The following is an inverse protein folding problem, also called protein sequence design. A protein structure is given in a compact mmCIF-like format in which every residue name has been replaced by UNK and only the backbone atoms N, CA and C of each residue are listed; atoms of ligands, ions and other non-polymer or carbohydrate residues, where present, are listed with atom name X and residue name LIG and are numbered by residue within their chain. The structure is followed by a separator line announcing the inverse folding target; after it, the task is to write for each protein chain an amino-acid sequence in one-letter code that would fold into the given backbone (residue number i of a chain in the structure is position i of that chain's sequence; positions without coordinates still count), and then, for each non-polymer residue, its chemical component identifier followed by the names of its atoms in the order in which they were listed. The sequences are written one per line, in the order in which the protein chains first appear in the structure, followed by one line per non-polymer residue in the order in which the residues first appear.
data_IF_330007023785
#
_entry.id   IF_330007023785
#
_cell.length_a   1.000
_cell.length_b   1.000
_cell.length_c   1.000
_cell.angle_alpha   90.00
_cell.angle_beta   90.00
_cell.angle_gamma   90.00
#
_symmetry.space_group_name_H-M   'P 1'
#
loop_
_entity.id
_entity.type
_entity.pdbx_description
1 polymer ?
#
# COMPACT_ATOMS: atom_id res chain seq x y z
N UNK A 1 5.81 -7.57 7.52
CA UNK A 1 4.59 -6.52 7.36
C UNK A 1 4.44 -6.11 9.16
N UNK A 2 5.54 -7.20 10.25
CA UNK A 2 5.14 -6.51 11.70
C UNK A 2 5.83 -5.01 11.75
N UNK A 3 6.83 -4.30 10.91
CA UNK A 3 7.46 -3.25 10.59
C UNK A 3 6.48 -2.26 10.94
N UNK A 4 5.22 -2.51 9.62
CA UNK A 4 4.17 -1.01 9.47
C UNK A 4 3.79 -1.46 10.62
N UNK A 5 2.73 -2.18 11.18
CA UNK A 5 2.20 -2.42 12.63
C UNK A 5 2.44 -1.16 13.38
N UNK A 6 3.31 -1.60 13.83
CA UNK A 6 4.06 -0.39 15.05
C UNK A 6 3.99 0.85 14.30
N UNK A 7 4.30 0.80 13.04
CA UNK A 7 4.95 2.10 12.92
C UNK A 7 3.98 3.04 12.35
N UNK A 8 2.83 2.60 11.96
CA UNK A 8 1.68 3.36 11.14
C UNK A 8 0.47 4.50 11.94
N UNK A 9 0.67 3.97 13.43
CA UNK A 9 -0.05 5.19 14.16
C UNK A 9 0.88 5.99 14.30
N UNK A 10 2.45 5.59 14.75
CA UNK A 10 3.59 6.29 15.17
C UNK A 10 3.65 7.69 13.65
N UNK A 11 4.19 7.16 12.60
CA UNK A 11 3.77 7.66 11.16
C UNK A 11 2.35 8.92 11.09
N UNK A 12 1.26 8.59 11.03
CA UNK A 12 0.50 9.31 11.03
C UNK A 12 0.41 10.78 12.29
N UNK A 13 0.19 10.66 13.02
CA UNK A 13 1.04 11.87 14.60
C UNK A 13 2.30 12.63 14.00
N UNK A 14 3.35 11.54 13.38
CA UNK A 14 4.16 13.00 12.85
C UNK A 14 3.87 13.43 11.54
N UNK A 15 3.14 12.62 10.54
CA UNK A 15 2.56 14.07 9.31
C UNK A 15 1.77 14.76 9.90
N UNK A 16 1.15 14.35 10.63
CA UNK A 16 -0.35 15.25 11.21
C UNK A 16 0.69 17.01 12.16
N UNK A 17 2.00 16.76 12.44
CA UNK A 17 2.49 17.86 13.52
C UNK A 17 3.82 18.48 12.34
N UNK A 18 4.26 17.51 11.73
CA UNK A 18 6.01 17.95 10.72
C UNK A 18 5.49 18.61 9.38
N UNK A 19 4.06 17.98 9.08
CA UNK A 19 3.28 18.20 7.57
C UNK A 19 3.67 16.79 6.62
N UNK A 20 2.91 16.78 5.32
CA UNK A 20 2.30 15.86 4.89
C UNK A 20 3.28 14.96 4.10
N UNK A 21 3.56 16.30 3.29
CA UNK A 21 4.72 16.12 2.39
C UNK A 21 6.39 16.20 2.76
N UNK A 22 6.59 15.83 3.93
CA UNK A 22 8.29 15.64 4.99
C UNK A 22 8.28 13.95 4.71
N UNK A 23 7.07 13.88 5.18
CA UNK A 23 6.73 12.28 5.35
C UNK A 23 7.04 11.51 4.68
N UNK A 24 6.42 11.99 3.41
CA UNK A 24 6.16 11.21 1.97
C UNK A 24 7.69 11.27 1.29
N UNK A 25 8.07 12.25 1.36
CA UNK A 25 9.87 12.48 0.91
C UNK A 25 10.34 11.25 1.97
N UNK A 26 10.76 11.73 3.16
CA UNK A 26 10.87 10.68 4.00
C UNK A 26 10.94 8.84 3.49
N UNK A 27 9.54 8.49 3.33
CA UNK A 27 9.08 7.40 3.25
C UNK A 27 10.05 7.27 1.76
N UNK A 28 9.61 7.73 0.50
CA UNK A 28 10.34 7.75 -0.60
C UNK A 28 11.87 7.46 -0.79
N UNK A 29 12.18 8.41 -0.09
CA UNK A 29 13.65 8.17 0.40
C UNK A 29 14.33 6.30 0.91
N UNK A 30 13.26 6.24 2.18
CA UNK A 30 13.64 5.18 3.02
C UNK A 30 13.50 4.04 2.25
N UNK A 31 12.33 3.91 0.89
CA UNK A 31 12.02 3.01 -0.06
C UNK A 31 13.53 2.67 -0.90
N UNK A 32 14.20 3.99 -1.37
CA UNK A 32 14.88 4.29 -2.04
C UNK A 32 16.42 2.92 -1.40
N UNK A 33 16.37 3.60 -0.26
CA UNK A 33 17.83 2.88 0.02
C UNK A 33 17.71 1.35 0.62
N UNK A 34 16.37 1.01 1.36
CA UNK A 34 15.85 -0.27 1.72
C UNK A 34 15.84 -1.07 0.77
N UNK A 35 15.37 -0.45 -0.14
CA UNK A 35 14.90 -1.72 -1.44
C UNK A 35 16.20 -2.01 -2.46
N UNK A 36 16.91 -1.30 -2.69
CA UNK A 36 18.50 -1.23 -3.35
C UNK A 36 19.23 -2.38 -1.85
N UNK A 37 18.87 -2.13 -0.38
CA UNK A 37 20.00 -3.10 0.04
C UNK A 37 19.62 -4.41 -0.13
N UNK A 38 18.08 -4.43 -0.39
CA UNK A 38 17.60 -5.48 -0.49
C UNK A 38 17.76 -6.40 -1.55
N UNK A 39 18.45 -5.75 -2.38
CA UNK A 39 18.45 -6.43 -3.95
C UNK A 39 20.25 -6.57 -4.01
N UNK A 40 21.11 -6.23 -3.06
CA UNK A 40 22.12 -6.62 -2.28
C UNK A 40 22.61 -7.41 -1.53
N UNK A 41 21.49 -7.80 -0.72
CA UNK A 41 21.53 -8.97 0.20
C UNK A 41 22.12 -9.93 -0.52
N UNK A 42 22.92 -10.81 0.62
CA UNK A 42 23.34 -12.31 0.58
C UNK A 42 23.03 -13.00 1.47
N UNK A 43 22.69 -13.13 2.91
CA UNK A 43 22.49 -13.19 3.31
C UNK A 43 20.86 -13.52 3.94
N UNK A 44 20.04 -14.38 4.43
CA UNK A 44 19.01 -14.19 4.42
C UNK A 44 18.73 -13.07 5.94
N UNK A 45 19.26 -13.17 6.64
CA UNK A 45 19.34 -12.61 7.91
C UNK A 45 19.59 -11.05 7.11
N UNK A 46 20.20 -10.72 6.39
CA UNK A 46 20.28 -9.41 6.20
C UNK A 46 18.79 -8.91 5.48
N UNK A 47 18.25 -10.15 4.43
CA UNK A 47 16.79 -9.56 3.63
C UNK A 47 15.76 -9.49 4.69
N UNK A 48 15.67 -9.72 6.10
CA UNK A 48 14.97 -10.01 6.96
C UNK A 48 15.09 -8.91 7.62
N UNK A 49 16.25 -8.22 7.84
CA UNK A 49 16.62 -6.44 8.55
C UNK A 49 16.36 -5.38 8.20
N UNK A 50 16.99 -6.00 6.24
CA UNK A 50 16.18 -4.72 5.81
C UNK A 50 14.94 -4.58 5.31
N UNK A 51 14.10 -5.60 5.26
CA UNK A 51 12.43 -5.65 4.85
C UNK A 51 11.82 -5.28 5.95
N UNK A 52 12.61 -5.45 7.56
CA UNK A 52 11.90 -4.56 8.60
C UNK A 52 11.33 -3.41 8.85
N UNK A 53 13.19 -2.71 8.54
CA UNK A 53 13.46 -1.59 8.97
C UNK A 53 12.58 -0.74 7.68
N UNK A 54 12.81 -1.53 6.50
CA UNK A 54 11.81 -0.39 5.63
C UNK A 54 10.12 -0.59 6.05
N UNK A 55 9.81 -1.90 6.67
CA UNK A 55 8.48 -1.90 7.19
C UNK A 55 8.08 -0.66 8.00
N UNK A 56 9.17 -0.55 8.87
CA UNK A 56 9.07 0.48 9.65
C UNK A 56 8.93 1.85 9.25
N UNK A 57 9.85 2.10 8.74
CA UNK A 57 10.37 3.57 8.36
C UNK A 57 9.36 4.08 6.79
N UNK A 58 8.13 3.21 6.46
CA UNK A 58 7.71 3.18 5.46
C UNK A 58 6.51 3.69 5.80
N UNK A 59 5.91 4.79 6.00
CA UNK A 59 4.81 5.33 6.75
C UNK A 59 3.81 5.77 5.77
N UNK A 60 3.84 6.07 4.51
CA UNK A 60 3.16 7.11 3.61
C UNK A 60 1.69 6.72 3.37
N UNK A 61 0.89 5.62 3.41
CA UNK A 61 -0.23 5.30 3.12
C UNK A 61 -0.94 6.03 3.65
N UNK A 62 -1.29 6.28 5.04
CA UNK A 62 -1.92 7.28 5.90
C UNK A 62 -1.91 9.29 5.08
N UNK A 63 -1.14 9.49 5.18
CA UNK A 63 -0.35 10.85 4.62
C UNK A 63 -0.79 10.81 3.45
N UNK A 64 -0.54 9.95 2.49
CA UNK A 64 -0.59 10.11 1.20
C UNK A 64 -2.39 10.39 0.71
N UNK A 65 -3.20 9.62 1.52
CA UNK A 65 -4.73 9.74 1.51
C UNK A 65 -5.64 10.90 2.15
N UNK A 66 -4.69 11.58 3.27
CA UNK A 66 -5.29 12.62 4.45
C UNK A 66 -4.97 14.18 2.96
N UNK A 67 -3.46 13.55 2.67
CA UNK A 67 -2.90 14.82 1.60
C UNK A 67 -3.89 14.70 0.26
N UNK A 68 -4.40 14.05 -0.52
CA UNK A 68 -5.14 13.97 -1.51
C UNK A 68 -6.56 14.57 -1.03
N UNK A 69 -7.22 14.36 0.19
CA UNK A 69 -8.21 14.82 0.61
C UNK A 69 -7.92 16.66 1.11
N UNK A 70 -6.91 17.52 1.46
CA UNK A 70 -6.47 17.96 1.74
C UNK A 70 -6.58 19.17 0.41
N UNK A 71 -5.60 18.53 -0.44
CA UNK A 71 -5.33 19.25 -1.81
C UNK A 71 -6.72 19.61 -2.73
N UNK A 72 -7.64 18.34 -2.32
CA UNK A 72 -8.77 18.56 -3.46
C UNK A 72 -9.77 19.81 -2.64
N UNK A 73 -10.51 20.35 -3.48
CA UNK A 73 -11.92 20.68 -3.40
C UNK A 73 -12.97 20.11 -2.51
N UNK A 74 -13.72 20.53 -2.09
CA UNK A 74 -14.81 19.62 -0.87
C UNK A 74 -15.32 18.54 -1.63
N UNK A 75 -15.91 19.15 -3.27
CA UNK A 75 -16.50 18.94 -3.93
C UNK A 75 -15.97 17.75 -4.81
N UNK A 76 -14.56 17.61 -4.98
CA UNK A 76 -13.68 17.01 -5.12
C UNK A 76 -12.71 15.61 -4.86
N UNK A 77 -13.13 15.99 -3.68
CA UNK A 77 -12.49 14.89 -2.85
C UNK A 77 -12.51 13.52 -2.76
N UNK A 78 -13.95 13.09 -3.29
CA UNK A 78 -13.87 11.69 -3.65
C UNK A 78 -13.05 11.15 -5.11
N UNK A 79 -12.98 12.22 -6.04
CA UNK A 79 -12.15 11.71 -7.13
C UNK A 79 -10.96 11.86 -6.66
N UNK A 80 -10.38 12.60 -5.74
CA UNK A 80 -8.83 12.53 -5.04
C UNK A 80 -8.34 11.10 -4.49
N UNK A 81 -9.57 10.35 -4.04
CA UNK A 81 -9.51 9.75 -3.01
C UNK A 81 -9.49 8.40 -4.09
N UNK A 82 -9.88 8.52 -5.34
CA UNK A 82 -10.75 7.62 -6.34
C UNK A 82 -8.87 7.19 -7.24
N UNK A 83 -8.26 8.37 -7.08
CA UNK A 83 -6.73 8.32 -7.58
C UNK A 83 -6.32 7.86 -7.04
N UNK A 84 -5.98 7.95 -5.43
CA UNK A 84 -4.92 7.62 -4.88
C UNK A 84 -5.56 5.73 -4.85
N UNK A 85 -6.53 5.26 -5.06
CA UNK A 85 -6.82 3.65 -4.66
C UNK A 85 -6.32 3.23 -6.52
N UNK A 86 -6.78 3.76 -7.23
CA UNK A 86 -6.63 3.04 -8.58
C UNK A 86 -5.08 3.45 -8.77
N UNK A 87 -4.18 4.20 -8.49
CA UNK A 87 -2.80 4.13 -8.51
C UNK A 87 -2.32 2.64 -7.62
N UNK A 88 -2.79 2.50 -6.34
CA UNK A 88 -2.78 1.03 -4.96
C UNK A 88 -2.92 0.21 -6.61
N UNK A 89 -3.62 0.03 -7.06
CA UNK A 89 -4.54 -1.02 -7.97
C UNK A 89 -3.59 -1.18 -9.24
N UNK A 90 -2.90 -0.42 -9.59
CA UNK A 90 -1.74 -0.83 -11.23
C UNK A 90 -0.79 -1.01 -10.28
N UNK A 91 -0.51 -0.40 -9.24
CA UNK A 91 0.92 -0.86 -8.19
C UNK A 91 1.00 -2.54 -7.79
N UNK A 92 -0.03 -2.92 -7.67
CA UNK A 92 -0.64 -4.14 -7.87
C UNK A 92 -0.36 -5.10 -8.87
N UNK A 93 -0.24 -4.52 -10.01
CA UNK A 93 -0.61 -4.83 -11.62
C UNK A 93 1.42 -4.82 -11.88
N UNK A 94 1.41 -3.82 -11.98
CA UNK A 94 3.24 -3.47 -11.96
C UNK A 94 4.33 -4.04 -11.37
N UNK A 95 3.62 -4.15 -9.93
CA UNK A 95 4.57 -4.75 -9.02
C UNK A 95 5.02 -6.17 -9.35
N UNK A 96 3.88 -7.35 -9.28
CA UNK A 96 4.33 -7.89 -9.33
C UNK A 96 4.95 -8.94 -10.71
N UNK A 97 4.66 -7.97 -12.30
CA UNK A 97 5.31 -7.81 -13.32
C UNK A 97 6.60 -8.19 -13.11
N UNK A 98 7.38 -6.68 -12.84
CA UNK A 98 8.67 -6.39 -12.39
C UNK A 98 9.26 -7.41 -11.68
N UNK A 99 8.60 -7.49 -10.57
CA UNK A 99 8.98 -8.62 -9.77
C UNK A 99 9.41 -10.04 -10.30
N UNK A 100 8.14 -10.38 -11.14
CA UNK A 100 8.44 -11.82 -11.68
C UNK A 100 9.62 -11.72 -12.95
N UNK A 101 9.28 -11.06 -13.96
CA UNK A 101 10.00 -11.09 -15.53
C UNK A 101 11.65 -10.53 -15.19
N UNK A 102 11.87 -9.75 -13.85
CA UNK A 102 13.34 -9.21 -13.92
C UNK A 102 13.90 -10.03 -12.41
N UNK A 103 13.19 -11.15 -11.84
CA UNK A 103 14.00 -11.76 -10.75
C UNK A 103 14.65 -12.82 -11.46
N UNK A 104 15.84 -12.86 -10.83
CA UNK A 104 16.58 -14.42 -11.67
C UNK A 104 16.90 -13.98 -13.16
N UNK A 105 17.70 -12.80 -13.35
CA UNK A 105 18.10 -12.77 -14.99
C UNK A 105 18.89 -13.35 -15.54
N UNK A 106 19.86 -13.78 -14.74
CA UNK A 106 21.04 -14.91 -15.28
C UNK A 106 20.27 -16.32 -15.67
N UNK A 107 19.05 -16.87 -15.35
CA UNK A 107 18.47 -17.91 -15.16
C UNK A 107 17.57 -17.88 -16.50
N UNK A 108 16.60 -16.80 -16.33
CA UNK A 108 15.61 -16.50 -17.37
C UNK A 108 16.52 -15.62 -18.85
N UNK A 109 17.23 -15.53 -18.77
CA UNK A 109 17.79 -14.25 -20.25
C UNK A 109 19.35 -14.74 -20.23
N UNK A 110 20.06 -15.90 -20.15
CA UNK A 110 21.21 -16.57 -20.51
C UNK A 110 22.26 -15.65 -21.48
N UNK A 111 21.46 -15.14 -22.57
CA UNK A 111 22.21 -14.39 -23.99
C UNK A 111 22.41 -13.12 -23.01
N UNK A 112 22.16 -12.53 -21.87
CA UNK A 112 22.13 -11.20 -21.94
C UNK A 112 22.76 -11.00 -20.27
N UNK A 113 22.40 -12.18 -19.84
CA UNK A 113 23.19 -12.20 -18.18
C UNK A 113 24.10 -13.45 -18.00
N UNK A 114 25.23 -13.28 -18.37
CA UNK A 114 26.11 -14.43 -17.54
C UNK A 114 26.12 -14.86 -16.11
N UNK A 115 26.04 -16.23 -16.01
CA UNK A 115 26.02 -17.02 -14.60
C UNK A 115 27.16 -15.99 -13.61
N UNK A 116 28.42 -15.49 -14.23
CA UNK A 116 29.24 -15.03 -13.36
C UNK A 116 29.52 -13.48 -13.28
N UNK A 117 28.08 -13.34 -13.66
CA UNK A 117 27.60 -11.89 -13.84
C UNK A 117 27.14 -11.02 -12.41
N UNK A 118 27.14 -9.69 -11.54
CA UNK A 118 26.67 -9.48 -10.48
C UNK A 118 24.78 -9.75 -10.51
N UNK A 119 24.82 -9.67 -11.60
CA UNK A 119 23.21 -10.31 -11.53
C UNK A 119 22.86 -11.97 -11.33
N UNK A 120 23.87 -12.57 -12.02
CA UNK A 120 23.66 -13.94 -11.56
C UNK A 120 24.17 -14.58 -9.88
N UNK A 121 25.13 -13.40 -9.27
CA UNK A 121 25.15 -13.46 -7.90
C UNK A 121 23.89 -12.92 -7.08
N UNK A 122 23.46 -12.01 -7.33
CA UNK A 122 22.48 -11.38 -6.97
C UNK A 122 20.76 -11.05 -7.77
N UNK A 123 20.21 -12.22 -7.48
CA UNK A 123 18.93 -12.72 -8.21
C UNK A 123 17.98 -11.45 -8.36
N UNK A 124 18.09 -10.89 -6.98
CA UNK A 124 16.50 -9.90 -6.86
C UNK A 124 16.97 -8.38 -7.07
N UNK A 125 18.62 -8.07 -7.40
CA UNK A 125 18.83 -6.93 -7.67
C UNK A 125 18.13 -6.16 -9.11
N UNK A 126 18.24 -6.64 -10.31
CA UNK A 126 17.44 -5.60 -10.80
C UNK A 126 16.14 -5.41 -10.75
N UNK A 127 15.28 -6.20 -10.27
CA UNK A 127 14.04 -5.57 -10.21
C UNK A 127 13.49 -4.63 -8.69
N UNK A 128 15.14 -4.77 -7.72
CA UNK A 128 14.65 -3.56 -7.10
C UNK A 128 15.48 -2.60 -7.64
N UNK A 129 16.48 -2.51 -8.34
CA UNK A 129 17.41 -1.02 -9.17
C UNK A 129 15.75 -0.36 -9.78
N UNK A 130 14.92 -1.27 -10.85
CA UNK A 130 13.51 -0.71 -11.24
C UNK A 130 12.73 0.04 -10.42
N UNK A 131 12.67 -0.73 -9.92
CA UNK A 131 11.38 0.03 -8.46
C UNK A 131 12.11 1.40 -7.56
N UNK A 132 13.37 1.09 -7.50
CA UNK A 132 14.36 2.42 -6.92
C UNK A 132 14.70 3.52 -7.67
N UNK A 133 14.77 3.49 -9.12
CA UNK A 133 14.73 4.30 -10.04
C UNK A 133 12.93 4.74 -10.55
N UNK A 134 12.28 4.28 -10.20
CA UNK A 134 10.82 4.46 -10.48
C UNK A 134 10.54 4.93 -8.92
N UNK A 135 10.90 4.92 -8.02
CA UNK A 135 10.94 5.89 -6.75
C UNK A 135 11.94 7.21 -6.57
N UNK A 136 12.70 7.19 -7.27
CA UNK A 136 14.06 8.04 -7.35
C UNK A 136 12.93 9.02 -8.59
N UNK A 137 12.77 8.47 -9.64
CA UNK A 137 11.55 9.75 -10.21
C UNK A 137 10.24 10.36 -9.47
N UNK A 138 9.82 9.59 -8.74
CA UNK A 138 8.71 10.01 -8.14
C UNK A 138 9.15 10.99 -6.41
N UNK A 139 10.30 10.44 -5.53
CA UNK A 139 11.10 12.03 -5.52
C UNK A 139 11.35 12.86 -5.82
N UNK A 140 11.90 13.38 -7.03
CA UNK A 140 12.03 14.47 -7.86
C UNK A 140 10.69 15.12 -7.91
N UNK A 141 9.25 14.23 -8.30
CA UNK A 141 7.99 14.83 -8.59
C UNK A 141 8.02 15.37 -7.17
N UNK A 142 7.96 14.78 -6.10
CA UNK A 142 7.64 15.44 -4.80
C UNK A 142 8.26 16.91 -4.64
N UNK A 143 9.23 17.36 -5.05
CA UNK A 143 9.65 18.25 -5.30
C UNK A 143 8.47 19.52 -5.35
N UNK A 144 7.89 19.26 -6.70
CA UNK A 144 6.61 20.52 -7.03
C UNK A 144 5.27 20.05 -6.45
N UNK A 145 5.30 19.12 -4.93
CA UNK A 145 4.14 19.19 -4.46
C UNK A 145 4.02 20.27 -3.57
N UNK A 146 2.88 21.05 -3.46
CA UNK A 146 2.88 21.93 -2.22
C UNK A 146 2.56 21.23 -0.88
N UNK A 147 2.98 21.94 -0.02
CA UNK A 147 2.92 21.36 1.30
C UNK A 147 1.36 22.11 2.04
N UNK A 148 0.59 21.25 2.79
CA UNK A 148 -0.56 21.15 2.81
C UNK A 148 -0.96 21.25 4.79
N UNK A 149 0.54 21.23 5.41
CA UNK A 149 0.50 21.57 6.74
C UNK A 149 -0.69 22.58 7.53
N UNK A 150 -0.74 23.95 6.61
CA UNK A 150 -1.49 24.85 6.65
C UNK A 150 -3.08 24.79 7.10
N UNK A 151 -3.50 23.38 5.83
CA UNK A 151 -5.14 23.78 5.81
C UNK A 151 -5.27 22.72 6.82
N UNK A 152 -4.60 21.73 7.30
CA UNK A 152 -5.33 20.54 8.20
C UNK A 152 -5.54 20.97 9.49
N UNK A 153 -5.27 22.12 10.22
CA UNK A 153 -5.65 23.64 10.68
C UNK A 153 -7.24 23.88 10.80
N UNK A 154 -7.39 24.23 9.83
CA UNK A 154 -8.65 24.67 9.00
C UNK A 154 -9.70 23.79 8.47
N UNK A 155 -9.03 22.30 8.54
CA UNK A 155 -10.40 21.31 8.16
C UNK A 155 -10.71 20.85 9.74
N UNK A 156 -9.54 20.40 10.60
CA UNK A 156 -10.23 20.39 11.97
C UNK A 156 -10.96 21.43 12.30
N UNK A 157 -10.68 22.85 12.58
CA UNK A 157 -11.63 23.79 12.90
C UNK A 157 -13.11 23.93 12.13
N UNK A 158 -13.53 23.30 10.76
CA UNK A 158 -14.34 23.36 9.92
C UNK A 158 -15.14 22.16 10.50
N UNK A 159 -14.28 21.04 10.65
CA UNK A 159 -14.72 19.76 11.31
C UNK A 159 -15.53 20.21 12.93
N UNK A 160 -14.97 20.65 13.39
CA UNK A 160 -15.32 21.53 14.80
C UNK A 160 -16.10 22.13 14.42
N UNK A 161 -16.59 22.90 13.90
CA UNK A 161 -17.44 24.03 13.74
C UNK A 161 -18.70 23.39 12.89
N UNK A 162 -18.68 22.28 12.18
CA UNK A 162 -19.53 21.69 11.62
C UNK A 162 -20.55 20.90 12.13
N UNK A 163 -19.84 20.05 13.26
CA UNK A 163 -20.24 19.43 14.39
C UNK A 163 -20.81 20.13 15.59
N UNK A 164 -20.26 21.31 15.91
CA UNK A 164 -20.85 22.70 16.65
C UNK A 164 -22.11 23.21 16.32
N UNK A 165 -22.87 23.35 14.39
CA UNK A 165 -23.44 23.76 13.69
C UNK A 165 -24.67 22.40 14.03
N UNK A 166 -24.79 20.96 13.92
CA UNK A 166 -25.59 20.54 14.46
C UNK A 166 -25.92 19.66 16.07
N UNK A 167 -25.96 20.79 16.93
CA UNK A 167 -25.31 20.25 18.24
C UNK A 167 -25.69 21.70 19.32
N UNK A 168 -26.63 22.32 19.11
CA UNK A 168 -27.00 23.65 19.88
C UNK A 168 -26.86 22.82 21.57
N UNK A 169 -26.58 23.02 22.33
CA UNK A 169 -26.43 22.00 23.63
C UNK A 169 -25.72 21.04 23.55
N UNK A 170 -24.68 20.97 23.85
CA UNK A 170 -23.65 20.57 24.62
C UNK A 170 -22.27 21.52 24.99
N UNK A 171 -22.02 21.29 26.07
CA UNK A 171 -21.01 22.05 27.49
C UNK A 171 -19.79 20.75 26.67
N UNK A 172 -18.38 21.41 26.84
CA UNK A 172 -17.35 21.47 26.36
C UNK A 172 -17.34 19.32 25.87
N UNK A 173 -16.69 18.80 25.04
CA UNK A 173 -16.57 17.34 24.47
C UNK A 173 -15.50 17.25 25.41
N UNK A 174 -15.60 16.38 26.55
CA UNK A 174 -14.24 15.74 26.74
C UNK A 174 -13.71 14.66 25.77
N UNK A 175 -12.98 15.00 24.97
CA UNK A 175 -12.65 13.85 23.90
C UNK A 175 -12.99 11.84 24.69
N UNK A 176 -14.32 12.16 24.00
CA UNK A 176 -14.89 10.71 24.09
C UNK A 176 -13.84 9.79 23.13
N UNK A 177 -13.46 8.82 24.13
CA UNK A 177 -12.39 7.95 24.05
C UNK A 177 -13.15 7.35 22.67
N UNK A 178 -11.90 7.27 21.76
CA UNK A 178 -12.29 6.67 20.29
C UNK A 178 -12.56 5.25 20.50
N UNK A 179 -11.73 4.46 21.47
CA UNK A 179 -12.06 2.82 21.63
C UNK A 179 -13.37 2.85 22.49
N UNK A 180 -14.38 3.83 22.92
CA UNK A 180 -15.23 3.13 23.51
C UNK A 180 -16.97 3.57 22.80
N UNK A 181 -16.33 3.73 21.32
CA UNK A 181 -17.17 3.71 20.76
C UNK A 181 -17.29 2.50 19.77
N UNK A 182 -18.48 1.42 20.31
CA UNK A 182 -18.89 0.02 19.95
C UNK A 182 -18.86 0.54 18.11
N UNK A 183 -20.06 0.84 17.80
CA UNK A 183 -19.98 0.90 16.05
C UNK A 183 -18.56 1.17 15.54
N UNK A 184 -17.65 2.40 15.99
CA UNK A 184 -16.33 2.45 15.05
C UNK A 184 -15.51 1.40 15.29
N UNK A 185 -15.37 1.08 16.99
CA UNK A 185 -14.08 -0.73 17.28
C UNK A 185 -14.77 -1.10 16.27
N UNK A 186 -16.37 -2.04 15.63
CA UNK A 186 -16.53 -3.31 15.41
C UNK A 186 -16.15 -2.94 13.78
N UNK A 187 -16.09 -1.64 13.37
CA UNK A 187 -15.97 -1.52 11.99
C UNK A 187 -14.72 -1.37 11.68
N UNK A 188 -13.39 -1.14 12.75
CA UNK A 188 -12.01 -1.51 12.76
C UNK A 188 -11.76 -2.97 13.00
N UNK A 189 -12.43 -3.12 13.79
CA UNK A 189 -12.35 -5.12 13.85
C UNK A 189 -12.55 -5.78 13.17
N UNK A 190 -13.53 -5.34 12.09
CA UNK A 190 -13.95 -5.86 10.68
C UNK A 190 -13.20 -5.83 9.91
N UNK A 191 -12.26 -4.66 9.26
CA UNK A 191 -11.51 -4.16 8.41
C UNK A 191 -10.10 -4.44 9.13
N UNK A 192 -9.65 -4.74 10.25
CA UNK A 192 -8.84 -5.83 10.33
C UNK A 192 -8.85 -6.82 10.23
N UNK A 193 -9.16 -7.98 10.20
CA UNK A 193 -9.71 -9.17 9.84
C UNK A 193 -9.78 -9.48 8.57
N UNK A 194 -10.86 -8.68 7.62
CA UNK A 194 -10.23 -8.93 6.13
C UNK A 194 -9.59 -8.24 5.40
N UNK A 195 -8.10 -7.04 6.22
CA UNK A 195 -7.28 -6.82 5.45
C UNK A 195 -6.09 -7.94 5.88
N UNK A 196 -5.89 -8.58 7.33
CA UNK A 196 -5.60 -9.80 7.32
C UNK A 196 -5.43 -11.16 6.50
N UNK A 197 -6.28 -11.16 6.41
CA UNK A 197 -6.96 -12.48 5.27
C UNK A 197 -6.53 -12.37 3.57
N UNK A 198 -6.75 -10.65 3.74
CA UNK A 198 -6.46 -10.62 2.24
C UNK A 198 -4.40 -10.69 1.86
N UNK A 199 -4.10 -9.96 2.87
CA UNK A 199 -2.68 -9.80 3.16
C UNK A 199 -2.50 -11.91 3.56
N UNK A 200 -2.62 -12.80 4.35
CA UNK A 200 -2.19 -13.75 4.18
C UNK A 200 -2.24 -14.52 3.16
N UNK A 201 -3.51 -14.28 2.52
CA UNK A 201 -3.90 -14.99 1.06
C UNK A 201 -3.07 -14.80 -0.14
N UNK A 202 -2.48 -13.49 -0.15
CA UNK A 202 -1.61 -13.29 -1.15
C UNK A 202 -0.19 -13.69 -0.78
N UNK A 203 0.10 -13.43 0.57
CA UNK A 203 1.51 -14.04 0.90
C UNK A 203 1.79 -15.85 0.80
N UNK A 204 0.61 -16.63 1.30
CA UNK A 204 0.91 -17.61 1.16
C UNK A 204 0.34 -18.34 0.37
N UNK A 205 -0.72 -18.10 -0.88
CA UNK A 205 -0.39 -18.10 -2.57
C UNK A 205 0.51 -18.08 -3.11
N UNK A 206 1.44 -17.33 -3.03
CA UNK A 206 2.74 -16.94 -3.93
C UNK A 206 4.00 -17.79 -3.37
N UNK A 207 3.90 -18.43 -1.88
CA UNK A 207 4.35 -19.43 -1.55
C UNK A 207 4.02 -20.89 -1.99
N UNK A 208 2.93 -20.82 -1.86
CA UNK A 208 2.30 -22.48 -1.98
C UNK A 208 2.15 -22.62 -3.53
N UNK A 209 2.46 -21.43 -4.33
CA UNK A 209 2.54 -22.11 -6.47
C UNK A 209 4.07 -21.99 -6.49
N UNK A 210 4.73 -21.66 -5.72
CA UNK A 210 6.72 -21.64 -5.60
C UNK A 210 7.09 -23.35 -5.30
N UNK A 211 6.12 -23.87 -4.28
CA UNK A 211 6.49 -24.83 -3.93
C UNK A 211 6.35 -25.91 -4.79
N UNK A 212 6.82 -27.33 -4.51
CA UNK A 212 7.18 -28.91 -5.13
C UNK A 212 5.91 -29.57 -5.21
N UNK A 213 5.53 -29.83 -6.50
CA UNK A 213 4.33 -30.83 -6.65
C UNK A 213 4.46 -31.95 -5.75
N UNK A 214 5.52 -32.77 -5.11
CA UNK A 214 5.15 -33.21 -3.74
C UNK A 214 4.76 -32.54 -2.38
N UNK A 215 4.66 -31.86 -1.90
CA UNK A 215 4.33 -31.07 -1.34
C UNK A 215 3.04 -30.30 -1.41
N UNK A 216 2.50 -30.95 -2.61
CA UNK A 216 0.71 -30.00 -2.85
C UNK A 216 0.97 -29.10 -3.38
N UNK A 217 2.37 -28.37 -4.09
CA UNK A 217 2.33 -27.00 -4.58
C UNK A 217 2.35 -27.10 -6.05
N UNK A 218 2.39 -26.32 -7.07
CA UNK A 218 2.43 -26.10 -8.02
C UNK A 218 3.92 -26.02 -8.94
N UNK A 219 4.57 -25.73 -7.95
CA UNK A 219 6.04 -25.70 -8.83
C UNK A 219 6.13 -24.74 -10.22
N UNK A 220 5.80 -23.42 -9.88
CA UNK A 220 5.84 -22.04 -10.57
C UNK A 220 7.56 -21.56 -10.92
N UNK A 221 7.59 -21.01 -11.82
CA UNK A 221 8.96 -20.24 -11.91
C UNK A 221 8.46 -18.61 -11.49
N UNK A 222 9.69 -17.89 -10.94
CA UNK A 222 9.46 -16.29 -10.22
C UNK A 222 8.03 -15.58 -11.63
N UNK A 223 8.58 -16.29 -13.09
CA UNK A 223 7.91 -15.53 -14.34
C UNK A 223 6.38 -16.00 -14.11
N UNK A 224 6.21 -16.95 -13.72
CA UNK A 224 4.74 -17.86 -13.68
C UNK A 224 4.10 -17.21 -12.53
N UNK A 225 4.33 -16.73 -11.35
CA UNK A 225 3.93 -16.11 -10.33
C UNK A 225 3.55 -14.87 -10.44
N UNK A 226 4.80 -14.44 -11.57
CA UNK A 226 4.42 -12.75 -11.38
C UNK A 226 3.43 -12.68 -12.49
N UNK A 227 3.15 -13.55 -13.64
CA UNK A 227 2.04 -13.52 -14.57
C UNK A 227 0.55 -13.70 -13.81
N UNK A 228 0.60 -14.72 -12.57
CA UNK A 228 -0.64 -15.25 -12.23
C UNK A 228 -1.48 -13.69 -11.42
N UNK A 229 -0.16 -13.40 -10.95
CA UNK A 229 -0.42 -12.10 -9.62
C UNK A 229 -0.93 -10.87 -10.73
N UNK A 230 -0.13 -10.92 -11.59
CA UNK A 230 -0.65 -9.65 -12.78
C UNK A 230 -1.86 -9.56 -13.46
N UNK A 231 -2.11 -10.71 -13.88
CA UNK A 231 -3.27 -11.19 -14.66
C UNK A 231 -5.22 -11.16 -13.50
N UNK A 232 -4.32 -11.65 -11.76
CA UNK A 232 -5.29 -11.28 -10.69
C UNK A 232 -5.39 -9.87 -10.62
N UNK A 233 -4.91 -9.32 -10.51
CA UNK A 233 -4.28 -7.45 -10.50
C UNK A 233 -5.43 -6.66 -11.36
N UNK A 234 -5.33 -7.37 -12.97
CA UNK A 234 -5.89 -6.79 -13.98
C UNK A 234 -7.66 -7.14 -13.80
N UNK A 235 -7.66 -8.38 -13.35
CA UNK A 235 -9.06 -8.93 -13.05
C UNK A 235 -9.59 -8.70 -12.17
N UNK A 236 -8.96 -7.77 -11.17
CA UNK A 236 -9.32 -7.05 -10.14
C UNK A 236 -9.83 -5.71 -10.48
N UNK A 237 -9.00 -4.58 -11.05
CA UNK A 237 -9.30 -3.53 -11.55
C UNK A 237 -10.26 -3.87 -12.38
N UNK A 238 -10.72 -4.49 -13.25
CA UNK A 238 -11.91 -4.90 -14.17
C UNK A 238 -13.10 -5.00 -13.66
N UNK A 239 -12.95 -5.93 -12.28
CA UNK A 239 -13.86 -6.25 -11.09
C UNK A 239 -14.51 -4.43 -10.76
N UNK A 240 -13.41 -3.96 -10.02
CA UNK A 240 -13.92 -2.81 -9.70
C UNK A 240 -14.36 -1.56 -10.28
N UNK A 241 -13.89 -1.62 -11.67
CA UNK A 241 -14.39 -0.31 -12.63
C UNK A 241 -15.71 -0.74 -13.14
N UNK A 242 -15.93 -2.09 -13.25
CA UNK A 242 -17.33 -2.55 -14.24
C UNK A 242 -18.14 -3.27 -13.04
N UNK A 243 -17.95 -4.13 -12.68
CA UNK A 243 -18.87 -5.07 -11.71
C UNK A 243 -19.24 -4.31 -10.31
N UNK A 244 -18.20 -4.30 -9.85
CA UNK A 244 -18.85 -3.27 -8.26
C UNK A 244 -19.36 -2.29 -8.68
N UNK A 245 -19.03 -1.53 -9.87
CA UNK A 245 -19.88 -0.26 -9.97
C UNK A 245 -21.49 -0.53 -10.42
N UNK A 246 -21.68 -1.59 -10.65
CA UNK A 246 -22.83 -1.56 -11.33
C UNK A 246 -23.66 -2.76 -9.93
N UNK A 247 -22.96 -3.55 -9.23
CA UNK A 247 -23.18 -4.40 -8.05
C UNK A 247 -23.98 -3.12 -7.14
N UNK A 248 -22.66 -2.22 -6.69
CA UNK A 248 -23.21 -0.88 -6.19
C UNK A 248 -24.34 -0.38 -6.60
N UNK A 249 -24.59 -0.24 -7.87
CA UNK A 249 -25.57 0.88 -8.18
C UNK A 249 -27.64 0.28 -7.91
N UNK A 250 -27.01 -1.35 -8.15
CA UNK A 250 -28.38 -2.07 -8.39
C UNK A 250 -28.99 -3.00 -6.97
N UNK A 251 -27.80 -3.57 -5.89
CA UNK A 251 -27.76 -3.50 -4.85
C UNK A 251 -27.74 -2.57 -3.81
N UNK A 252 -27.30 -1.59 -3.29
CA UNK A 252 -26.59 -0.63 -3.11
C UNK A 252 -25.42 -1.42 -1.95
N UNK A 253 -25.01 -1.05 -1.48
CA UNK A 253 -23.61 -1.34 -0.52
C UNK A 253 -23.42 -2.19 0.71
N UNK A 254 -24.77 -1.68 1.01
CA UNK A 254 -25.27 -2.93 2.56
C UNK A 254 -26.04 -4.22 2.47
N UNK A 255 -26.39 -4.05 0.92
CA UNK A 255 -26.86 -5.53 0.59
C UNK A 255 -25.91 -6.60 -0.22
N UNK A 256 -25.11 -5.86 -0.71
CA UNK A 256 -23.90 -6.14 -1.85
C UNK A 256 -23.03 -6.84 -0.64
N UNK A 257 -22.69 -6.49 0.57
CA UNK A 257 -22.03 -7.05 1.83
C UNK A 257 -22.70 -8.10 2.73
N UNK A 258 -23.81 -7.99 2.10
CA UNK A 258 -24.64 -8.98 2.84
C UNK A 258 -24.88 -10.16 1.96
N UNK A 259 -25.18 -10.27 0.35
CA UNK A 259 -24.51 -11.48 -0.21
C UNK A 259 -23.45 -11.89 -0.64
N UNK A 260 -22.30 -11.17 -0.38
CA UNK A 260 -20.82 -11.99 0.03
C UNK A 260 -20.69 -12.56 1.26
N UNK A 261 -21.84 -12.41 2.22
CA UNK A 261 -21.48 -12.73 3.56
C UNK A 261 -22.08 -14.18 3.62
N UNK A 262 -23.03 -14.73 3.10
CA UNK A 262 -23.78 -15.59 2.51
C UNK A 262 -23.23 -16.80 1.70
#
# INVERSE_FOLDING_TARGET
MVGRGFASIFWGMVADRIGRKPVIVFSLFTVIVFNTLFGLSVKYWMAITTRLLLGALNGFLAPIKAYSIEVCRDDEQALGISIVNTAWGLGLIIGPAIGGYLAQPAKQYPHIFHDKSTFGRLPYLLPCLCISIFATFALISCIWLPETLHKHNKFEMRAETAEAGTTQESTESPKKSLWKNWPLMSSIITYCVFSLHDTAYSEIFSLWTVSGRKYGGLSFSSKDVGQVLTVAGVSLLVYQIFVYRWLNNTLGPVNSTRIASE
#
